data_IF_479773934814
#
_entry.id   IF_479773934814
#
_cell.length_a   1.000
_cell.length_b   1.000
_cell.length_c   1.000
_cell.angle_alpha   90.00
_cell.angle_beta   90.00
_cell.angle_gamma   90.00
#
_symmetry.space_group_name_H-M   'P 1'
#
loop_
_entity.id
_entity.type
_entity.pdbx_description
1 polymer ?
#
# COMPACT_ATOMS: atom_id res chain seq x y z
N UNK A 1 -27.25 1.83 -4.16
CA UNK A 1 -26.54 1.42 -5.51
C UNK A 1 -25.38 2.25 -5.11
N UNK A 2 -24.94 1.55 -4.49
CA UNK A 2 -22.87 1.50 -4.29
C UNK A 2 -22.35 1.81 -6.11
N UNK A 3 -22.51 2.77 -6.55
CA UNK A 3 -21.33 2.87 -7.26
C UNK A 3 -20.22 2.85 -7.24
N UNK A 4 -19.68 1.58 -7.84
CA UNK A 4 -18.36 1.14 -7.33
C UNK A 4 -17.13 1.80 -7.86
N UNK A 5 -17.19 3.29 -7.74
CA UNK A 5 -16.55 4.04 -8.67
C UNK A 5 -15.10 3.96 -8.06
N UNK A 6 -14.44 3.64 -9.60
CA UNK A 6 -12.74 3.49 -10.17
C UNK A 6 -11.94 3.46 -8.55
N UNK A 7 -11.03 2.27 -8.73
CA UNK A 7 -10.41 1.53 -7.78
C UNK A 7 -9.99 2.46 -6.31
N UNK A 8 -10.04 2.41 -5.09
CA UNK A 8 -9.88 3.23 -3.97
C UNK A 8 -8.39 3.30 -3.82
N UNK A 9 -8.59 4.59 -3.82
CA UNK A 9 -6.61 5.15 -3.70
C UNK A 9 -6.16 5.16 -2.34
N UNK A 10 -5.24 4.42 -1.66
CA UNK A 10 -4.48 4.49 -0.28
C UNK A 10 -3.29 5.44 -0.57
N UNK A 11 -3.28 5.68 0.22
CA UNK A 11 -1.88 6.82 0.64
C UNK A 11 -1.22 5.91 1.39
N UNK A 12 0.34 5.49 1.00
CA UNK A 12 0.96 4.47 1.52
C UNK A 12 2.33 5.98 2.17
N UNK A 13 3.04 5.57 3.15
CA UNK A 13 4.24 5.60 3.56
C UNK A 13 5.40 5.49 3.45
N UNK A 14 6.67 5.13 2.95
CA UNK A 14 7.47 4.47 2.34
C UNK A 14 8.81 5.32 3.52
N UNK A 15 9.49 3.97 4.17
CA UNK A 15 10.70 4.15 4.76
C UNK A 15 11.97 3.70 4.24
N UNK A 16 13.36 4.07 4.34
CA UNK A 16 13.90 3.07 3.96
C UNK A 16 14.63 2.38 5.10
N UNK A 17 14.85 1.21 5.55
CA UNK A 17 15.01 0.36 6.49
C UNK A 17 16.70 -0.53 5.88
N UNK A 18 17.07 -1.11 7.16
CA UNK A 18 18.34 -2.16 6.89
C UNK A 18 18.47 -3.46 5.92
N UNK A 19 17.00 -3.75 6.24
CA UNK A 19 16.21 -4.72 5.81
C UNK A 19 15.59 -4.36 4.09
N UNK A 20 15.29 -3.13 3.64
CA UNK A 20 15.16 -2.75 2.75
C UNK A 20 13.85 -1.63 2.32
N UNK A 21 12.28 -1.67 2.48
CA UNK A 21 11.74 -0.55 2.16
C UNK A 21 10.32 -0.97 3.49
N UNK A 22 10.36 0.08 4.52
CA UNK A 22 9.20 0.15 5.02
C UNK A 22 7.56 0.48 4.93
N UNK A 23 6.82 -0.20 4.90
CA UNK A 23 5.93 0.46 4.19
C UNK A 23 4.33 0.66 5.15
N UNK A 24 4.42 1.62 5.61
CA UNK A 24 2.99 1.93 5.99
C UNK A 24 1.40 2.57 5.19
N UNK A 25 0.55 2.11 5.65
CA UNK A 25 -0.94 2.06 5.19
C UNK A 25 -1.74 2.77 6.49
N UNK A 26 -1.87 4.19 6.68
CA UNK A 26 -2.34 4.39 7.64
C UNK A 26 -3.53 4.43 7.63
N UNK A 27 -4.37 4.57 7.16
CA UNK A 27 -6.03 4.25 6.29
C UNK A 27 -6.53 2.88 6.93
N UNK A 28 -5.67 1.94 6.92
CA UNK A 28 -5.96 0.94 7.28
C UNK A 28 -5.59 0.06 8.06
N UNK A 29 -4.41 0.26 8.71
CA UNK A 29 -3.61 0.42 9.76
C UNK A 29 -3.03 -0.41 9.63
N UNK A 30 -2.04 -0.73 8.27
CA UNK A 30 -1.29 -1.71 7.67
C UNK A 30 0.07 -1.97 7.61
N UNK A 31 0.84 -2.54 8.11
CA UNK A 31 2.59 -2.41 7.95
C UNK A 31 3.15 -3.74 6.71
N UNK A 32 3.73 -3.15 5.84
CA UNK A 32 3.82 -4.69 4.68
C UNK A 32 5.74 -4.19 4.49
N UNK A 33 6.53 -4.56 4.72
CA UNK A 33 7.91 -4.73 3.81
C UNK A 33 8.20 -4.95 2.57
N UNK A 34 8.74 -4.51 1.79
CA UNK A 34 9.82 -4.92 0.64
C UNK A 34 11.16 -4.91 0.42
N UNK A 35 11.87 -5.68 0.00
CA UNK A 35 13.09 -5.53 -0.20
C UNK A 35 13.70 -4.67 -1.19
N UNK A 36 12.94 -4.27 -2.44
CA UNK A 36 12.89 -3.29 -3.43
C UNK A 36 12.04 -2.32 -3.70
N UNK A 37 12.78 -1.04 -4.01
CA UNK A 37 11.36 -0.06 -4.03
C UNK A 37 10.70 -0.42 -5.11
N UNK A 38 10.51 -0.71 -6.11
CA UNK A 38 9.49 -1.71 -7.13
C UNK A 38 8.99 -2.01 -6.77
N UNK A 39 8.77 -3.08 -5.31
CA UNK A 39 7.84 -4.40 -4.77
C UNK A 39 7.39 -3.31 -3.77
N UNK A 40 7.21 -2.57 -3.84
CA UNK A 40 6.49 -1.65 -2.49
C UNK A 40 5.48 -1.09 -3.11
N UNK A 41 5.11 -0.96 -4.37
CA UNK A 41 3.27 -0.85 -4.18
C UNK A 41 2.96 -2.29 -4.70
N UNK A 42 3.30 -3.17 -4.77
CA UNK A 42 2.60 -4.09 -5.26
C UNK A 42 2.51 -5.07 -3.56
N UNK A 43 3.29 -4.66 -2.32
CA UNK A 43 3.59 -5.13 -1.50
C UNK A 43 2.40 -4.59 -0.82
N UNK A 44 2.39 -3.16 -0.71
CA UNK A 44 0.95 -2.07 -0.22
C UNK A 44 0.07 -2.64 -0.96
N UNK A 45 -0.58 -2.95 -2.01
CA UNK A 45 -1.74 -3.32 -2.36
C UNK A 45 -2.34 -5.02 -2.32
N UNK A 46 -1.16 -5.78 -2.04
CA UNK A 46 -1.47 -6.97 -1.30
C UNK A 46 -1.87 -6.87 0.12
N UNK A 47 -1.36 -6.21 0.89
CA UNK A 47 -1.36 -5.89 2.35
C UNK A 47 -2.94 -5.35 2.54
N UNK A 48 -3.03 -4.09 1.74
CA UNK A 48 -4.72 -3.54 1.85
C UNK A 48 -5.65 -4.67 1.40
N UNK A 49 -5.40 -4.84 0.37
CA UNK A 49 -5.93 -6.48 -0.01
C UNK A 49 -6.89 -6.85 1.04
N UNK A 50 -5.91 -7.75 1.77
CA UNK A 50 -6.18 -9.16 2.53
C UNK A 50 -6.52 -8.43 3.98
N UNK A 51 -6.36 -7.07 3.82
CA UNK A 51 -7.15 -6.40 5.42
C UNK A 51 -8.43 -5.91 5.48
N UNK A 52 -8.92 -5.27 4.12
CA UNK A 52 -10.02 -4.64 3.62
C UNK A 52 -10.98 -5.76 2.95
N UNK A 53 -10.44 -6.79 2.53
CA UNK A 53 -11.12 -7.56 1.47
C UNK A 53 -11.23 -7.16 -0.09
N UNK A 54 -10.54 -6.05 -0.18
CA UNK A 54 -11.18 -5.47 -1.72
C UNK A 54 -9.91 -5.88 -2.69
N UNK A 55 -10.69 -6.54 -3.83
CA UNK A 55 -9.46 -7.32 -4.98
C UNK A 55 -8.44 -6.41 -5.38
N UNK A 56 -7.55 -6.76 -5.22
CA UNK A 56 -6.03 -6.47 -5.67
C UNK A 56 -6.01 -4.82 -6.70
N UNK A 57 -6.77 -5.58 -7.84
CA UNK A 57 -7.32 -4.86 -8.88
C UNK A 57 -7.90 -3.72 -8.86
N UNK A 58 -8.54 -3.62 -7.53
CA UNK A 58 -9.70 -2.33 -7.30
C UNK A 58 -8.51 -1.32 -6.24
N UNK A 59 -7.19 -2.09 -5.91
CA UNK A 59 -6.38 -1.05 -5.11
C UNK A 59 -5.69 -0.44 -5.94
N UNK A 60 -5.56 1.19 -5.38
CA UNK A 60 -4.66 1.87 -6.27
C UNK A 60 -3.69 2.40 -5.11
N UNK A 61 -2.39 2.50 -4.75
CA UNK A 61 -1.81 3.33 -4.14
C UNK A 61 -0.99 4.36 -4.14
N UNK A 62 -0.91 5.39 -3.37
CA UNK A 62 -0.25 6.76 -3.79
C UNK A 62 0.77 6.99 -2.87
N UNK A 63 2.24 7.16 -3.12
CA UNK A 63 3.20 7.20 -2.24
C UNK A 63 2.78 8.78 -1.37
N UNK A 64 2.95 8.58 -0.67
CA UNK A 64 2.17 10.22 0.28
C UNK A 64 3.58 10.61 0.95
N UNK A 65 4.40 9.97 1.26
CA UNK A 65 5.66 10.30 1.73
C UNK A 65 6.54 9.37 1.70
N UNK A 66 7.89 9.52 1.17
CA UNK A 66 9.04 8.44 1.34
C UNK A 66 10.24 8.99 1.98
N UNK A 67 10.86 8.19 3.10
CA UNK A 67 12.02 8.75 3.55
C UNK A 67 13.25 7.99 3.36
N UNK A 68 14.20 8.51 3.80
CA UNK A 68 15.51 7.70 2.85
C UNK A 68 16.48 8.17 3.06
#
# INVERSE_FOLDING_TARGET
MHCLSVGQCFDIEVTRDAEGWLIRIPEVGGVARASRRAAVELAARKCIAAQTGIPIGYVTVFVAREDG
#
